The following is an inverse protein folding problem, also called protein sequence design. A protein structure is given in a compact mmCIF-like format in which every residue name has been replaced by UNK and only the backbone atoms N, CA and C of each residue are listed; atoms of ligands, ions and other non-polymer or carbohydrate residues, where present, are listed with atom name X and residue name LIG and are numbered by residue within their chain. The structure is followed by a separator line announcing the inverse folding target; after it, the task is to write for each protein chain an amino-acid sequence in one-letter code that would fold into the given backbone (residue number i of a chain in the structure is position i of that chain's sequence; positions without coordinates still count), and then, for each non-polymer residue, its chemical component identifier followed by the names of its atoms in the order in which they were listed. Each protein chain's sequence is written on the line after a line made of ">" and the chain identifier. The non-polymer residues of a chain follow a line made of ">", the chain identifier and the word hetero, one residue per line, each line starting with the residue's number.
data_IF_204598173745
#
_entry.id   IF_204598173745
#
_cell.length_a   1.000
_cell.length_b   1.000
_cell.length_c   1.000
_cell.angle_alpha   90.00
_cell.angle_beta   90.00
_cell.angle_gamma   90.00
#
_symmetry.space_group_name_H-M   'P 1'
#
loop_
_entity.id
_entity.type
_entity.pdbx_description
1 polymer ?
#
# COMPACT_ATOMS: atom_id res chain seq x y z
N UNK A 1 -4.50 6.19 11.50
CA UNK A 1 -3.32 5.70 10.75
C UNK A 1 -3.33 7.67 10.77
N UNK A 2 -2.22 8.06 10.20
CA UNK A 2 -1.88 8.87 9.23
C UNK A 2 -1.03 9.05 8.34
N UNK A 3 -1.09 9.16 7.27
CA UNK A 3 0.27 9.70 6.23
C UNK A 3 0.81 10.48 6.42
N UNK A 4 1.76 11.25 6.86
CA UNK A 4 2.11 12.19 6.41
C UNK A 4 2.91 12.80 5.24
N UNK A 5 3.80 12.13 4.75
CA UNK A 5 4.59 12.29 3.94
C UNK A 5 5.17 11.17 2.73
N UNK A 6 4.99 11.64 1.65
CA UNK A 6 5.61 10.80 0.72
C UNK A 6 6.68 11.61 -0.45
N UNK A 7 7.90 10.63 -0.09
CA UNK A 7 8.94 11.12 -1.01
C UNK A 7 9.72 10.09 -1.86
N UNK A 8 10.35 10.54 -2.99
CA UNK A 8 10.54 10.11 -4.24
C UNK A 8 12.31 9.81 -3.83
N UNK A 9 12.66 8.81 -4.10
CA UNK A 9 14.18 8.64 -4.22
C UNK A 9 14.80 7.50 -3.94
N UNK A 10 16.45 7.65 -4.13
CA UNK A 10 17.14 6.35 -4.74
C UNK A 10 16.99 5.69 -3.23
N UNK A 11 17.65 6.43 -2.03
CA UNK A 11 17.68 5.74 -0.63
C UNK A 11 18.54 4.38 -0.69
N UNK A 12 19.89 4.58 -1.50
CA UNK A 12 20.93 3.65 -1.70
C UNK A 12 21.58 2.78 0.10
N UNK A 13 21.22 3.44 0.97
CA UNK A 13 21.51 2.99 2.34
C UNK A 13 20.21 1.54 2.34
N UNK A 14 18.90 1.79 2.16
CA UNK A 14 18.19 1.06 1.83
C UNK A 14 18.65 -0.54 1.72
N UNK A 15 19.66 -0.80 0.91
CA UNK A 15 19.78 -1.66 -0.11
C UNK A 15 20.65 -2.96 1.12
N UNK A 16 21.16 -1.93 2.09
CA UNK A 16 22.14 -2.65 3.16
C UNK A 16 20.50 -3.94 4.15
N UNK A 17 19.63 -3.32 3.99
CA UNK A 17 18.87 -3.77 5.22
C UNK A 17 17.55 -4.79 4.08
N UNK A 18 17.12 -4.44 3.29
CA UNK A 18 16.44 -5.42 2.26
C UNK A 18 17.37 -6.01 0.56
N UNK A 19 17.81 -6.42 0.92
CA UNK A 19 18.77 -7.05 -0.49
C UNK A 19 18.09 -7.36 -1.63
N UNK A 20 16.72 -7.46 -1.68
CA UNK A 20 15.52 -7.98 -2.97
C UNK A 20 15.48 -6.45 -3.60
N UNK A 21 15.72 -5.28 -2.89
CA UNK A 21 15.33 -4.11 -3.75
C UNK A 21 16.44 -4.21 -4.88
N UNK A 22 15.85 -3.96 -5.55
CA UNK A 22 16.90 -3.85 -7.42
C UNK A 22 17.34 -2.60 -7.26
N UNK A 23 18.60 -3.04 -7.76
CA UNK A 23 19.90 -1.82 -7.69
C UNK A 23 19.31 -0.77 -8.62
N UNK A 24 19.40 0.67 -8.43
CA UNK A 24 19.51 1.75 -9.53
C UNK A 24 18.00 1.78 -9.68
N UNK A 25 16.69 1.46 -8.90
CA UNK A 25 15.62 1.38 -8.95
C UNK A 25 14.81 2.74 -7.98
N UNK A 26 14.19 3.64 -8.52
CA UNK A 26 13.56 4.73 -7.51
C UNK A 26 12.26 3.67 -6.80
N UNK A 27 12.81 4.45 -5.26
CA UNK A 27 12.08 4.00 -4.22
C UNK A 27 10.86 5.00 -3.96
N UNK A 28 9.65 4.83 -3.15
CA UNK A 28 9.04 5.97 -2.36
C UNK A 28 9.16 5.69 -1.05
N UNK A 29 8.97 6.48 -0.52
CA UNK A 29 9.26 6.86 1.34
C UNK A 29 8.07 7.27 1.70
N UNK A 30 6.57 6.48 2.19
CA UNK A 30 5.91 6.78 3.11
C UNK A 30 6.02 6.94 3.98
N UNK A 31 6.18 7.97 4.91
CA UNK A 31 6.20 8.34 6.76
C UNK A 31 4.87 8.15 7.46
N UNK A 32 4.47 7.33 8.14
CA UNK A 32 3.30 6.96 8.75
C UNK A 32 3.16 7.28 10.23
N UNK A 33 2.29 7.88 10.72
CA UNK A 33 1.76 7.80 12.22
C UNK A 33 0.66 6.74 12.34
N UNK A 34 1.14 6.22 13.66
CA UNK A 34 -0.17 5.97 13.94
C UNK A 34 -0.26 6.11 15.18
N UNK A 35 -1.38 6.40 15.69
CA UNK A 35 -2.55 7.05 16.15
C UNK A 35 -3.53 6.74 17.40
N UNK A 36 -3.04 5.61 18.03
CA UNK A 36 -3.65 4.86 18.59
C UNK A 36 -2.40 4.12 19.68
N UNK A 37 -2.89 3.38 20.98
CA UNK A 37 -1.73 2.55 21.41
C UNK A 37 -1.39 1.35 20.93
N UNK A 38 -0.59 0.57 21.45
CA UNK A 38 -0.09 -0.59 20.98
C UNK A 38 -1.39 -1.74 21.61
N UNK A 39 -1.72 -1.37 22.46
CA UNK A 39 -3.42 -2.60 22.87
C UNK A 39 -4.37 -2.33 21.48
N UNK A 40 -4.52 -1.20 21.06
CA UNK A 40 -5.30 -0.91 19.88
C UNK A 40 -5.09 -2.08 18.78
N UNK A 41 -3.84 -1.54 18.77
CA UNK A 41 -3.89 -2.85 17.28
C UNK A 41 -3.64 -3.79 17.82
N UNK A 42 -3.01 -4.35 18.35
CA UNK A 42 -2.99 -5.67 19.14
C UNK A 42 -4.43 -6.04 19.20
N UNK A 43 -5.50 -5.70 19.47
CA UNK A 43 -7.27 -6.35 19.36
C UNK A 43 -7.95 -5.92 17.83
N UNK A 44 -7.56 -4.78 16.93
CA UNK A 44 -7.75 -4.61 15.79
C UNK A 44 -6.78 -5.45 14.55
N UNK A 45 -5.65 -5.70 15.05
CA UNK A 45 -5.16 -6.46 13.71
C UNK A 45 -5.55 -7.57 12.96
N UNK A 46 -6.36 -8.57 13.92
CA UNK A 46 -6.99 -9.94 13.47
C UNK A 46 -7.91 -9.33 12.23
N UNK A 47 -9.12 -8.34 12.47
CA UNK A 47 -9.90 -7.69 11.69
C UNK A 47 -9.29 -7.15 10.16
N UNK A 48 -8.10 -6.47 10.86
CA UNK A 48 -7.90 -5.84 9.44
C UNK A 48 -6.96 -6.86 8.69
N UNK A 49 -6.26 -8.16 9.52
CA UNK A 49 -5.84 -8.87 8.54
C UNK A 49 -6.79 -9.53 7.42
N UNK A 50 -7.93 -10.11 8.36
CA UNK A 50 -8.71 -11.12 7.33
C UNK A 50 -9.93 -10.30 6.44
N UNK A 51 -9.87 -8.82 6.35
CA UNK A 51 -10.74 -8.49 5.95
C UNK A 51 -9.40 -7.78 4.59
N UNK A 52 -8.48 -7.66 4.90
CA UNK A 52 -7.15 -7.95 3.62
C UNK A 52 -6.77 -8.55 3.41
N UNK A 53 -7.15 -9.86 3.62
CA UNK A 53 -7.03 -11.22 2.76
C UNK A 53 -8.32 -11.45 1.87
N UNK A 54 -8.90 -10.62 2.63
CA UNK A 54 -10.81 -11.01 1.36
C UNK A 54 -10.26 -10.23 0.25
N UNK A 55 -10.25 -8.89 0.19
CA UNK A 55 -9.82 -8.05 -0.61
C UNK A 55 -8.71 -8.23 -1.05
N UNK A 56 -7.95 -8.91 -0.91
CA UNK A 56 -6.38 -8.81 -1.41
C UNK A 56 -5.57 -10.44 -1.35
N UNK A 57 -6.37 -11.38 -1.98
CA UNK A 57 -5.90 -12.58 -1.62
C UNK A 57 -4.60 -13.40 -2.17
N UNK A 58 -3.82 -12.66 -2.70
CA UNK A 58 -2.60 -12.69 -3.37
C UNK A 58 -1.14 -12.23 -2.03
N UNK A 59 -1.80 -11.38 -1.10
CA UNK A 59 -0.67 -10.89 -0.26
C UNK A 59 -0.50 -12.46 1.05
N UNK A 60 -0.98 -13.13 0.70
CA UNK A 60 -0.79 -15.04 1.15
C UNK A 60 0.62 -15.13 0.70
N UNK A 61 0.73 -14.81 -0.83
CA UNK A 61 1.90 -15.45 -1.34
C UNK A 61 2.87 -14.55 -1.49
N UNK A 62 2.75 -12.99 -0.69
CA UNK A 62 4.19 -12.53 -0.52
C UNK A 62 5.24 -12.73 0.71
N UNK A 63 6.13 -12.92 0.41
CA UNK A 63 7.96 -13.53 1.13
C UNK A 63 8.37 -12.07 1.87
N UNK A 64 7.97 -12.25 3.36
CA UNK A 64 8.48 -11.30 4.22
C UNK A 64 10.28 -11.77 4.61
N UNK A 65 10.90 -11.12 4.77
CA UNK A 65 12.59 -11.56 5.06
C UNK A 65 12.33 -10.42 6.38
N UNK A 66 12.70 -11.13 7.56
CA UNK A 66 13.10 -10.23 8.82
C UNK A 66 14.25 -10.15 8.51
N UNK A 67 14.83 -9.08 7.85
CA UNK A 67 16.08 -8.70 8.54
C UNK A 67 17.22 -9.49 9.15
N UNK A 68 18.42 -9.92 8.70
CA UNK A 68 19.40 -10.52 9.16
C UNK A 68 20.00 -10.36 11.20
N UNK A 69 18.84 -9.15 11.52
CA UNK A 69 19.32 -8.65 12.67
C UNK A 69 17.46 -9.04 13.57
N UNK A 70 17.61 -10.70 13.65
CA UNK A 70 16.49 -10.76 14.44
C UNK A 70 16.73 -10.76 15.78
N UNK A 71 16.36 -9.96 16.47
CA UNK A 71 16.29 -10.15 18.07
C UNK A 71 15.08 -10.73 18.07
N UNK A 72 14.73 -11.98 17.88
CA UNK A 72 14.59 -12.88 18.66
C UNK A 72 13.97 -14.35 18.35
N UNK A 73 14.70 -15.17 19.54
CA UNK A 73 15.26 -16.44 19.28
C UNK A 73 13.46 -17.62 18.58
N UNK A 74 14.13 -18.11 17.72
CA UNK A 74 13.33 -19.08 17.44
C UNK A 74 13.62 -20.45 16.51
N UNK A 75 14.46 -21.20 16.51
CA UNK A 75 14.96 -22.13 15.44
C UNK A 75 14.62 -22.70 14.32
N UNK A 76 14.11 -22.05 13.28
CA UNK A 76 14.12 -22.64 12.19
C UNK A 76 14.57 -21.97 11.17
N UNK A 77 15.16 -22.44 10.49
CA UNK A 77 15.95 -21.92 8.80
C UNK A 77 15.09 -22.18 8.24
N UNK A 78 14.34 -21.00 7.39
CA UNK A 78 13.72 -21.14 6.27
C UNK A 78 13.99 -19.52 5.24
N UNK A 79 15.49 -19.52 5.63
CA UNK A 79 16.18 -18.03 5.15
C UNK A 79 15.75 -17.94 4.04
N UNK A 80 15.52 -18.86 2.65
CA UNK A 80 15.31 -18.80 1.32
C UNK A 80 13.89 -18.61 0.56
N UNK A 81 12.86 -18.73 1.46
CA UNK A 81 11.32 -18.70 1.46
C UNK A 81 10.48 -17.49 1.85
N UNK A 82 11.08 -16.99 2.44
CA UNK A 82 10.76 -15.67 3.53
C UNK A 82 9.92 -16.63 4.74
N UNK A 83 9.60 -15.94 5.83
CA UNK A 83 8.54 -16.22 6.68
C UNK A 83 7.86 -15.59 6.35
N UNK A 84 6.12 -16.48 6.77
CA UNK A 84 5.10 -16.03 6.57
C UNK A 84 4.94 -14.34 7.97
N UNK A 85 4.12 -13.87 7.24
CA UNK A 85 4.48 -12.63 8.44
C UNK A 85 3.85 -13.19 9.62
N UNK A 86 4.57 -12.91 10.58
CA UNK A 86 4.70 -13.02 12.51
C UNK A 86 3.30 -12.24 12.45
N UNK A 87 2.51 -12.85 12.66
CA UNK A 87 1.43 -12.10 13.24
C UNK A 87 1.63 -11.77 15.29
N UNK A 88 1.95 -11.31 15.61
CA UNK A 88 1.65 -10.58 16.94
C UNK A 88 0.52 -9.71 17.03
N UNK A 89 0.78 -8.97 15.89
CA UNK A 89 -0.58 -8.10 15.93
C UNK A 89 -0.52 -6.57 16.15
N UNK A 90 0.97 -6.10 16.42
CA UNK A 90 1.23 -5.38 17.38
C UNK A 90 1.31 -4.06 16.24
N UNK A 91 1.58 -2.97 16.56
CA UNK A 91 2.15 -1.44 15.60
C UNK A 91 3.16 -1.74 14.42
N UNK A 92 4.01 -2.43 14.79
CA UNK A 92 5.12 -3.08 13.79
C UNK A 92 4.16 -3.88 12.44
N UNK A 93 3.66 -4.48 12.73
CA UNK A 93 2.96 -5.32 12.31
C UNK A 93 1.34 -5.13 11.33
N UNK A 94 0.98 -4.23 11.77
CA UNK A 94 -0.07 -3.32 11.24
C UNK A 94 0.75 -2.73 9.91
N UNK A 95 1.46 -1.82 10.36
CA UNK A 95 1.93 -0.91 9.79
C UNK A 95 2.98 -1.55 8.34
N UNK A 96 3.38 -2.88 8.84
CA UNK A 96 4.47 -3.75 7.73
C UNK A 96 2.81 -4.34 6.95
N UNK A 97 1.88 -4.46 7.15
CA UNK A 97 0.56 -5.19 6.65
C UNK A 97 0.16 -4.12 5.71
N UNK A 98 0.16 -2.91 5.87
CA UNK A 98 0.19 -1.68 4.92
C UNK A 98 0.90 -1.24 3.78
N UNK A 99 2.40 -1.63 4.22
CA UNK A 99 3.16 -1.75 3.19
C UNK A 99 2.71 -2.52 2.22
N UNK A 100 2.55 -4.02 2.41
CA UNK A 100 2.02 -5.53 1.60
C UNK A 100 0.57 -4.82 0.78
N UNK A 101 -0.07 -4.19 1.37
CA UNK A 101 -1.60 -3.66 0.64
C UNK A 101 -1.15 -3.11 -0.39
N UNK A 102 -0.15 -1.77 -0.23
CA UNK A 102 0.56 -0.91 -0.83
C UNK A 102 1.39 -1.46 -2.24
N UNK A 103 2.03 -2.68 -1.85
CA UNK A 103 2.63 -3.70 -2.92
C UNK A 103 1.69 -4.46 -3.45
N UNK A 104 0.78 -4.57 -3.52
CA UNK A 104 -0.40 -5.36 -3.77
C UNK A 104 -0.86 -4.59 -5.03
N UNK A 105 -1.26 -3.04 -4.46
CA UNK A 105 -1.98 -2.23 -5.20
C UNK A 105 -0.86 -1.99 -6.48
N UNK A 106 -0.10 -2.04 -6.45
CA UNK A 106 1.24 -1.54 -6.86
C UNK A 106 1.16 -2.43 -7.67
N UNK A 107 1.10 -3.46 -7.72
CA UNK A 107 1.22 -4.69 -9.06
C UNK A 107 0.26 -5.19 -9.58
N UNK A 108 -0.87 -4.79 -9.08
CA UNK A 108 -2.28 -5.15 -9.85
C UNK A 108 -2.53 -4.00 -10.74
N UNK A 109 -2.27 -2.13 -10.47
CA UNK A 109 -2.40 -1.42 -10.90
C UNK A 109 -1.48 -1.02 -12.35
N UNK A 110 -0.24 -1.22 -11.62
CA UNK A 110 1.22 -1.09 -12.39
C UNK A 110 1.46 -2.41 -13.72
N UNK A 111 0.77 -3.41 -12.96
CA UNK A 111 1.20 -4.62 -13.77
C UNK A 111 2.41 -4.99 -13.48
N UNK A 112 3.25 -5.18 -12.19
CA UNK A 112 4.85 -5.42 -12.11
C UNK A 112 4.29 -7.05 -11.73
N UNK A 113 5.40 -7.66 -12.16
CA UNK A 113 5.52 -9.23 -11.69
C UNK A 113 6.32 -9.53 -10.17
N UNK A 114 6.94 -8.47 -9.72
CA UNK A 114 7.90 -8.37 -8.56
C UNK A 114 8.14 -6.84 -7.83
N UNK A 115 7.90 -6.77 -6.71
CA UNK A 115 7.98 -5.69 -5.85
C UNK A 115 8.11 -5.74 -4.81
N UNK A 116 9.30 -5.05 -4.11
CA UNK A 116 9.91 -5.03 -2.66
C UNK A 116 9.50 -3.81 -1.48
N UNK A 117 9.46 -4.11 -0.13
CA UNK A 117 9.01 -3.19 0.14
C UNK A 117 10.25 -3.00 1.48
N UNK A 118 9.93 -2.38 2.24
CA UNK A 118 10.73 -2.28 3.96
C UNK A 118 9.96 -1.37 4.76
N UNK A 119 9.68 -2.05 6.33
CA UNK A 119 8.84 -1.08 7.29
C UNK A 119 10.03 -1.03 7.82
N UNK A 120 10.37 0.95 8.29
CA UNK A 120 11.59 0.96 9.42
C UNK A 120 10.76 1.84 10.47
N UNK A 121 10.49 1.32 11.89
CA UNK A 121 10.22 2.12 12.96
C UNK A 121 11.56 3.26 13.39
N UNK A 122 10.92 4.60 13.73
CA UNK A 122 11.55 5.03 14.45
C UNK A 122 12.05 4.78 16.13
N UNK A 123 13.19 5.05 16.40
CA UNK A 123 13.33 4.95 17.62
C UNK A 123 12.25 6.13 18.57
N UNK A 124 12.39 7.23 18.41
CA UNK A 124 11.81 8.71 18.67
C UNK A 124 11.59 9.34 17.08
N UNK A 125 10.07 9.60 17.52
CA UNK A 125 8.73 8.97 18.26
C UNK A 125 8.52 7.37 17.81
N UNK A 126 8.49 6.30 18.85
CA UNK A 126 8.08 5.25 18.39
C UNK A 126 7.00 4.61 17.66
N UNK A 127 6.10 5.59 17.55
CA UNK A 127 4.48 5.70 16.77
C UNK A 127 5.46 6.33 15.68
N UNK A 128 6.04 6.24 14.89
CA UNK A 128 6.05 7.18 13.52
C UNK A 128 7.38 6.15 12.54
N UNK A 129 6.50 5.37 11.65
CA UNK A 129 7.39 4.30 10.91
C UNK A 129 7.56 4.98 9.94
N UNK A 130 8.41 4.44 8.88
CA UNK A 130 9.22 4.69 7.15
C UNK A 130 8.59 3.78 6.81
N UNK A 131 7.79 3.26 5.54
CA UNK A 131 7.15 2.62 4.64
C UNK A 131 7.74 2.75 3.07
N UNK A 132 8.82 1.33 2.83
CA UNK A 132 9.54 2.01 1.88
C UNK A 132 9.14 1.30 0.82
N UNK A 133 8.86 1.34 -0.31
CA UNK A 133 8.52 0.47 -1.59
C UNK A 133 8.79 0.88 -2.99
N UNK A 134 9.72 -0.16 -3.77
CA UNK A 134 10.34 0.36 -5.12
C UNK A 134 9.01 0.58 -5.75
N UNK A 135 9.80 2.06 -7.16
CA UNK A 135 8.98 2.49 -7.67
C UNK A 135 9.22 2.46 -9.29
N UNK A 136 8.38 1.93 -9.83
CA UNK A 136 8.94 2.32 -11.65
C UNK A 136 8.19 3.48 -12.00
N UNK A 137 7.14 3.60 -11.44
CA UNK A 137 5.78 4.71 -11.37
C UNK A 137 5.55 5.82 -10.43
N UNK A 138 6.46 6.53 -9.99
CA UNK A 138 6.17 7.74 -9.03
C UNK A 138 4.25 7.89 -8.53
N UNK A 139 3.84 7.46 -9.45
CA UNK A 139 1.92 8.20 -9.48
C UNK A 139 1.61 7.07 -8.91
N UNK A 140 1.79 6.07 -9.32
CA UNK A 140 0.82 4.63 -9.02
C UNK A 140 1.12 4.16 -7.66
N UNK A 141 2.67 4.52 -7.35
CA UNK A 141 3.61 4.22 -5.99
C UNK A 141 2.81 4.84 -5.31
N UNK A 142 2.18 6.45 -5.30
CA UNK A 142 2.00 7.37 -4.48
C UNK A 142 0.50 7.19 -4.20
N UNK A 143 -0.28 6.79 -5.19
CA UNK A 143 -1.68 6.26 -4.89
C UNK A 143 -1.50 5.20 -4.23
N UNK A 144 -0.66 4.03 -4.35
CA UNK A 144 -0.71 2.81 -3.61
C UNK A 144 -0.40 3.38 -2.05
N UNK A 145 0.28 4.21 -1.86
CA UNK A 145 0.24 4.26 -0.81
C UNK A 145 -0.80 5.01 0.11
N UNK A 146 -0.82 5.94 -0.64
CA UNK A 146 -2.38 6.57 0.06
C UNK A 146 -3.68 5.68 0.26
N UNK A 147 -3.62 4.66 -0.95
CA UNK A 147 -4.98 3.71 -0.73
C UNK A 147 -4.64 2.96 0.70
N UNK A 148 -3.78 2.22 0.59
CA UNK A 148 -3.09 1.54 1.44
C UNK A 148 -3.90 1.72 2.99
N UNK A 149 -2.84 3.14 3.26
CA UNK A 149 -2.87 3.78 4.16
C UNK A 149 -4.99 3.98 4.57
N UNK A 150 -5.42 4.62 3.83
CA UNK A 150 -6.95 4.73 3.68
C UNK A 150 -7.86 3.62 4.02
N UNK A 151 -7.60 2.53 3.56
CA UNK A 151 -8.25 1.01 3.45
C UNK A 151 -7.89 0.85 4.88
N UNK A 152 -6.32 0.70 5.19
CA UNK A 152 -6.41 0.07 6.81
C UNK A 152 -6.91 1.14 7.99
N UNK A 153 -7.10 2.13 7.65
CA UNK A 153 -7.80 3.27 8.65
C UNK A 153 -8.90 2.97 8.43
N UNK A 154 -9.69 2.97 7.38
CA UNK A 154 -11.35 2.39 7.47
C UNK A 154 -11.94 0.99 8.30
N UNK A 155 -10.93 0.07 7.80
CA UNK A 155 -11.06 -1.52 8.68
C UNK A 155 -10.65 -1.26 9.79
N UNK A 156 -9.64 -0.63 10.28
CA UNK A 156 -9.58 -0.37 11.64
C UNK A 156 -10.25 0.04 12.41
N UNK A 157 -11.61 1.08 11.84
CA UNK A 157 -13.23 1.76 12.47
C UNK A 157 -13.49 0.92 12.72
N UNK A 158 -13.93 -0.12 11.82
CA UNK A 158 -15.13 -1.02 12.00
C UNK A 158 -16.23 -0.39 11.36
N UNK A 159 -16.29 0.95 10.52
CA UNK A 159 -17.68 1.18 10.20
C UNK A 159 -17.60 0.31 8.29
N UNK A 160 -16.48 -0.03 7.67
CA UNK A 160 -16.62 0.24 6.23
C UNK A 160 -16.01 1.20 5.82
N UNK A 161 -16.17 1.25 4.51
CA UNK A 161 -16.23 2.11 3.35
C UNK A 161 -17.37 2.10 2.82
N UNK A 162 -17.45 2.97 2.04
CA UNK A 162 -18.37 3.32 0.88
C UNK A 162 -18.20 3.44 -0.59
N UNK A 163 -16.98 3.02 -0.46
CA UNK A 163 -16.37 2.60 -1.71
C UNK A 163 -15.97 1.31 -1.98
N UNK A 164 -15.68 0.89 -3.72
CA UNK A 164 -15.53 -0.68 -3.74
C UNK A 164 -14.12 -0.87 -3.86
N UNK A 165 -13.38 -1.56 -3.34
CA UNK A 165 -11.92 -1.56 -4.04
C UNK A 165 -11.52 -1.88 -5.06
N UNK A 166 -12.17 -2.70 -5.96
CA UNK A 166 -12.31 -3.52 -7.03
C UNK A 166 -12.39 -2.12 -8.21
N UNK A 167 -13.79 -1.49 -7.87
CA UNK A 167 -14.13 -0.30 -8.80
C UNK A 167 -12.72 0.70 -8.66
N UNK A 168 -12.36 0.62 -7.49
CA UNK A 168 -11.02 1.69 -8.17
C UNK A 168 -10.20 1.40 -8.66
N UNK A 169 -9.60 -0.12 -8.37
CA UNK A 169 -8.20 -1.09 -8.78
C UNK A 169 -8.57 -1.11 -10.38
N UNK A 170 -10.01 -1.03 -10.98
CA UNK A 170 -10.31 -1.15 -12.26
C UNK A 170 -10.12 0.03 -13.12
N UNK A 171 -10.28 0.96 -12.26
CA UNK A 171 -10.70 2.31 -13.14
C UNK A 171 -9.02 3.21 -12.86
N UNK A 172 -8.41 2.58 -11.86
CA UNK A 172 -6.22 3.07 -12.15
C UNK A 172 -5.63 1.98 -13.17
N UNK A 173 -6.32 1.05 -13.26
CA UNK A 173 -5.68 0.15 -14.54
C UNK A 173 -6.14 0.80 -15.31
N UNK A 174 -7.21 0.89 -15.73
CA UNK A 174 -7.72 1.66 -16.97
C UNK A 174 -6.42 3.04 -17.28
N UNK A 175 -6.61 4.02 -16.65
CA UNK A 175 -5.95 5.13 -16.69
C UNK A 175 -4.42 4.36 -17.07
N UNK A 176 -4.17 3.71 -16.38
CA UNK A 176 -2.66 3.57 -16.54
C UNK A 176 -2.61 2.92 -17.88
N UNK A 177 -3.33 1.92 -18.24
CA UNK A 177 -3.36 1.74 -19.75
C UNK A 177 -3.39 2.60 -21.03
N UNK A 178 -4.28 3.77 -20.93
CA UNK A 178 -4.61 4.58 -21.53
C UNK A 178 -4.32 5.94 -21.33
N UNK A 179 -3.29 6.66 -22.38
CA UNK A 179 -3.03 8.02 -22.21
C UNK A 179 -4.02 9.49 -22.27
N UNK A 180 -5.29 8.95 -22.68
CA UNK A 180 -6.23 9.41 -22.80
C UNK A 180 -7.90 9.09 -22.86
N UNK A 181 -8.78 9.51 -21.86
CA UNK A 181 -9.79 9.24 -20.73
C UNK A 181 -10.45 10.44 -20.43
N UNK A 182 -12.53 9.81 -21.14
CA UNK A 182 -13.26 10.78 -20.20
C UNK A 182 -14.18 10.67 -19.74
N UNK A 183 -14.58 11.12 -18.53
CA UNK A 183 -15.39 10.79 -18.22
C UNK A 183 -16.54 9.47 -18.34
N UNK A 184 -17.35 10.38 -19.98
CA UNK A 184 -17.94 9.26 -20.90
C UNK A 184 -17.12 8.17 -21.16
N UNK A 185 -16.14 8.00 -21.23
CA UNK A 185 -14.90 7.25 -22.42
C UNK A 185 -14.85 5.97 -20.99
N UNK A 186 -14.40 6.39 -19.73
CA UNK A 186 -14.45 5.64 -18.62
C UNK A 186 -15.66 4.73 -18.54
N UNK A 187 -16.91 5.51 -18.34
CA UNK A 187 -18.24 4.92 -17.77
C UNK A 187 -18.83 3.99 -18.94
N UNK A 188 -18.66 4.30 -20.03
CA UNK A 188 -18.30 2.99 -21.41
C UNK A 188 -17.73 2.11 -20.98
N UNK A 189 -16.34 2.14 -20.81
CA UNK A 189 -15.45 0.67 -20.54
C UNK A 189 -15.98 -0.17 -19.64
N UNK A 190 -16.23 0.49 -18.19
CA UNK A 190 -17.01 -0.03 -17.29
C UNK A 190 -18.20 -0.67 -17.02
N UNK A 191 -18.85 -0.18 -18.40
CA UNK A 191 -20.41 -0.26 -18.06
C UNK A 191 -20.97 0.21 -17.02
N UNK A 192 -20.49 1.79 -16.30
CA UNK A 192 -20.67 2.47 -15.29
C UNK A 192 -21.77 3.25 -15.63
N UNK A 193 -22.21 3.96 -14.28
CA UNK A 193 -23.45 5.19 -14.47
C UNK A 193 -22.46 6.16 -14.58
N UNK A 194 -22.72 7.46 -14.94
CA UNK A 194 -21.74 8.49 -15.48
C UNK A 194 -21.25 8.95 -13.68
N UNK A 195 -22.54 9.17 -12.90
CA UNK A 195 -22.43 9.08 -11.60
C UNK A 195 -21.51 8.33 -10.26
N UNK A 196 -21.25 6.82 -10.97
CA UNK A 196 -20.63 6.34 -9.92
C UNK A 196 -18.90 6.57 -10.79
N UNK A 197 -18.97 6.28 -11.84
CA UNK A 197 -17.20 7.00 -12.57
C UNK A 197 -16.94 8.10 -12.00
N UNK A 198 -17.79 9.08 -11.98
CA UNK A 198 -17.42 10.68 -11.36
C UNK A 198 -17.30 10.56 -9.89
N UNK A 199 -17.94 9.88 -8.84
CA UNK A 199 -17.57 9.47 -7.32
C UNK A 199 -16.36 9.10 -7.30
N UNK A 200 -15.91 7.94 -8.33
CA UNK A 200 -14.75 6.79 -7.99
C UNK A 200 -13.52 7.48 -8.54
N UNK A 201 -13.65 8.65 -9.92
CA UNK A 201 -12.63 9.24 -10.62
C UNK A 201 -12.43 10.72 -9.14
N UNK A 202 -13.30 10.99 -8.67
CA UNK A 202 -13.18 12.01 -7.59
C UNK A 202 -12.50 11.09 -5.92
N UNK A 203 -12.53 10.14 -6.22
CA UNK A 203 -11.82 9.20 -5.09
C UNK A 203 -9.92 8.84 -5.43
N UNK A 204 -9.73 8.71 -6.34
CA UNK A 204 -8.77 8.63 -7.00
C UNK A 204 -8.02 9.93 -6.97
N UNK A 205 -8.38 11.38 -7.06
CA UNK A 205 -8.25 12.47 -7.14
C UNK A 205 -7.68 12.72 -6.31
N UNK A 206 -8.32 12.75 -5.08
CA UNK A 206 -8.02 12.44 -3.41
C UNK A 206 -6.93 11.53 -3.13
N UNK A 207 -6.41 10.52 -3.82
CA UNK A 207 -5.45 9.53 -3.49
C UNK A 207 -4.56 9.85 -3.74
N UNK A 208 -4.19 10.98 -4.58
CA UNK A 208 -2.88 11.77 -5.42
C UNK A 208 -2.96 10.65 -6.70
N UNK A 209 -3.79 9.76 -6.89
CA UNK A 209 -3.35 9.22 -8.20
C UNK A 209 -4.07 10.27 -9.24
N UNK A 210 -3.08 10.91 -10.86
CA UNK A 210 -2.94 11.60 -11.18
C UNK A 210 -4.24 11.42 -12.42
N UNK A 211 -5.09 12.57 -12.70
CA UNK A 211 -6.03 12.91 -13.35
C UNK A 211 -5.56 14.15 -14.27
N UNK A 212 -5.10 13.87 -15.52
CA UNK A 212 -4.74 14.99 -15.74
C UNK A 212 -5.62 16.18 -16.59
N UNK A 213 -6.81 15.54 -16.41
CA UNK A 213 -7.90 16.33 -16.90
C UNK A 213 -9.00 17.47 -15.98
N UNK A 214 -9.13 16.41 -15.04
CA UNK A 214 -10.27 17.25 -13.46
C UNK A 214 -9.66 18.98 -13.83
N UNK A 215 -8.53 19.29 -14.14
CA UNK A 215 -8.68 20.46 -13.92
C UNK A 215 -8.85 21.75 -14.56
N UNK A 216 -9.24 20.91 -15.54
CA UNK A 216 -9.77 21.54 -16.65
C UNK A 216 -11.45 21.65 -17.44
N UNK A 217 -12.00 21.07 -16.84
CA UNK A 217 -13.06 20.99 -16.72
C UNK A 217 -14.23 21.37 -15.19
N UNK A 218 -13.34 21.94 -14.19
CA UNK A 218 -13.50 23.20 -13.40
C UNK A 218 -13.53 24.43 -13.50
#
# INVERSE_FOLDING_TARGET
>A
MKLLKIVEGNFEELNKLNTNFKKETQRIRATIDTVHDKHFYLHKFPDLLFETLQLFPNIRHHHCHQGEQGYSGRDFDISHLGAPIQIVGDVIDTVHLVEHIAIEIQCQVGELDECSGLTCNYWEPENRFDVFIECRNPAIASFSCNFAVLLAKEILKGNGHDWCVDDILDIAKIIEKTNEFSLHTLARILNWSKKKTLKNMQLLEQLSYPLPWLRSAA
#
